data_IF_629653081946
#
_entry.id   IF_629653081946
#
_cell.length_a   1.000
_cell.length_b   1.000
_cell.length_c   1.000
_cell.angle_alpha   90.00
_cell.angle_beta   90.00
_cell.angle_gamma   90.00
#
_symmetry.space_group_name_H-M   'P 1'
#
loop_
_entity.id
_entity.type
_entity.pdbx_description
1 polymer ?
#
# COMPACT_ATOMS: atom_id res chain seq x y z
N UNK A 1 51.66 -37.64 -35.17
CA UNK A 1 52.91 -37.09 -35.72
C UNK A 1 54.18 -37.33 -34.55
N UNK A 2 54.91 -38.17 -34.57
CA UNK A 2 56.11 -38.70 -33.91
C UNK A 2 57.30 -37.61 -34.19
N UNK A 3 57.79 -37.19 -33.04
CA UNK A 3 58.95 -36.57 -33.39
C UNK A 3 60.33 -37.22 -33.83
N UNK A 4 60.51 -37.23 -34.59
CA UNK A 4 61.83 -38.25 -35.36
C UNK A 4 63.35 -38.52 -34.79
N UNK A 5 63.92 -37.38 -33.75
CA UNK A 5 64.61 -37.76 -33.52
C UNK A 5 65.57 -37.25 -31.74
N UNK A 6 65.24 -38.63 -31.11
CA UNK A 6 65.74 -39.20 -30.16
C UNK A 6 67.20 -39.64 -30.13
N UNK A 7 68.06 -38.74 -29.67
CA UNK A 7 69.62 -39.21 -30.17
C UNK A 7 69.97 -40.43 -29.55
N UNK A 8 70.31 -41.46 -30.96
CA UNK A 8 71.17 -42.82 -30.13
C UNK A 8 72.22 -42.40 -29.40
N UNK A 9 72.50 -43.60 -28.70
CA UNK A 9 74.10 -43.71 -28.11
C UNK A 9 75.20 -43.53 -29.36
N UNK A 10 75.05 -43.57 -30.36
CA UNK A 10 76.13 -43.55 -31.66
C UNK A 10 75.81 -42.33 -32.13
N UNK A 11 74.92 -41.66 -31.61
CA UNK A 11 74.86 -40.21 -32.62
C UNK A 11 76.32 -39.50 -32.20
N UNK A 12 77.01 -38.91 -33.97
CA UNK A 12 78.22 -38.28 -34.13
C UNK A 12 78.13 -36.49 -33.31
N UNK A 13 77.02 -36.21 -33.47
CA UNK A 13 76.91 -34.87 -32.79
C UNK A 13 77.76 -34.49 -31.69
N UNK A 14 77.35 -35.05 -30.80
CA UNK A 14 78.30 -34.52 -29.58
C UNK A 14 79.79 -34.65 -29.46
N UNK A 15 80.38 -34.87 -30.14
CA UNK A 15 81.95 -35.05 -31.19
C UNK A 15 81.84 -34.10 -31.55
N UNK A 16 81.10 -32.78 -32.46
CA UNK A 16 81.09 -31.74 -33.38
C UNK A 16 81.11 -30.76 -32.73
N UNK A 17 82.67 -29.94 -33.03
CA UNK A 17 82.34 -28.43 -32.74
C UNK A 17 81.54 -27.57 -32.92
N UNK A 18 81.00 -28.27 -34.42
CA UNK A 18 80.33 -26.83 -35.12
C UNK A 18 78.99 -27.27 -34.82
N UNK A 19 78.34 -28.42 -34.36
CA UNK A 19 77.45 -28.44 -34.12
C UNK A 19 77.54 -29.19 -32.61
N UNK A 20 77.27 -28.65 -31.68
CA UNK A 20 77.28 -29.28 -30.38
C UNK A 20 76.38 -29.71 -29.96
N UNK A 21 75.69 -30.63 -29.22
CA UNK A 21 74.79 -31.13 -28.77
C UNK A 21 74.63 -29.78 -26.86
N UNK A 22 73.40 -29.69 -27.07
CA UNK A 22 72.80 -28.81 -26.12
C UNK A 22 73.23 -29.57 -25.19
N UNK A 23 73.83 -29.74 -23.30
CA UNK A 23 74.39 -30.25 -22.33
C UNK A 23 72.84 -30.75 -22.27
N UNK A 24 72.59 -32.07 -22.00
CA UNK A 24 71.17 -32.58 -20.73
C UNK A 24 71.38 -31.76 -19.86
N UNK A 25 70.29 -31.00 -19.69
CA UNK A 25 69.44 -30.21 -18.59
C UNK A 25 69.48 -31.44 -17.54
N UNK A 26 70.63 -31.79 -16.68
CA UNK A 26 70.22 -32.19 -15.63
C UNK A 26 69.59 -31.35 -14.56
N UNK A 27 68.30 -31.55 -14.29
CA UNK A 27 67.73 -30.90 -13.38
C UNK A 27 68.29 -30.40 -12.20
N UNK A 28 69.38 -29.25 -12.11
CA UNK A 28 70.07 -28.65 -11.60
C UNK A 28 68.69 -27.85 -10.56
N UNK A 29 69.53 -28.61 -8.77
CA UNK A 29 68.37 -28.22 -7.65
C UNK A 29 68.43 -26.58 -8.08
N UNK A 30 69.50 -25.89 -8.77
CA UNK A 30 69.50 -24.50 -9.00
C UNK A 30 68.78 -24.30 -10.08
N UNK A 31 67.48 -24.96 -9.95
CA UNK A 31 66.07 -24.53 -10.74
C UNK A 31 66.02 -22.74 -9.97
N UNK A 32 66.84 -21.79 -10.71
CA UNK A 32 66.13 -20.47 -10.42
C UNK A 32 64.74 -20.37 -10.07
N UNK A 33 64.16 -19.86 -8.45
CA UNK A 33 62.80 -20.41 -8.67
C UNK A 33 62.69 -19.30 -9.83
N UNK A 34 61.54 -19.32 -10.73
CA UNK A 34 60.75 -18.64 -11.49
C UNK A 34 60.54 -17.22 -11.28
N UNK A 35 60.69 -15.99 -11.40
CA UNK A 35 61.16 -15.10 -10.68
C UNK A 35 59.24 -14.97 -10.26
N UNK A 36 58.69 -14.64 -9.32
CA UNK A 36 57.70 -14.69 -9.14
C UNK A 36 57.14 -13.55 -10.31
N UNK A 37 56.04 -13.33 -10.79
CA UNK A 37 55.80 -12.79 -11.44
C UNK A 37 55.52 -11.01 -10.62
N UNK A 38 56.61 -10.64 -11.22
CA UNK A 38 57.12 -8.82 -10.62
C UNK A 38 56.14 -7.94 -11.49
N UNK A 39 54.66 -8.45 -11.80
CA UNK A 39 53.27 -7.68 -12.10
C UNK A 39 52.80 -7.57 -10.88
N UNK A 40 52.79 -7.74 -9.57
CA UNK A 40 52.35 -7.49 -8.34
C UNK A 40 51.99 -6.05 -7.82
N UNK A 41 52.58 -5.28 -8.34
CA UNK A 41 52.15 -3.71 -7.97
C UNK A 41 51.20 -3.07 -9.24
N UNK A 42 51.42 -2.99 -10.62
CA UNK A 42 50.93 -2.35 -12.00
C UNK A 42 50.12 -3.20 -12.12
N UNK A 43 50.20 -4.88 -12.51
CA UNK A 43 48.36 -5.25 -12.92
C UNK A 43 47.71 -5.05 -11.58
N UNK A 44 48.27 -4.85 -10.52
CA UNK A 44 47.09 -5.49 -9.62
C UNK A 44 46.30 -3.66 -9.22
N UNK A 45 47.48 -2.70 -9.78
CA UNK A 45 47.13 -1.28 -9.60
C UNK A 45 45.85 -1.01 -10.81
N UNK A 46 46.57 -1.60 -11.88
CA UNK A 46 45.62 -1.79 -13.17
C UNK A 46 44.51 -2.18 -12.73
N UNK A 47 44.13 -3.32 -12.28
CA UNK A 47 43.16 -4.17 -12.20
C UNK A 47 41.91 -3.34 -11.15
N UNK A 48 42.59 -2.96 -9.92
CA UNK A 48 41.87 -1.50 -8.87
C UNK A 48 41.44 -0.23 -9.90
N UNK A 49 41.81 -0.04 -10.69
CA UNK A 49 41.98 1.06 -11.23
C UNK A 49 40.82 1.01 -12.75
N UNK A 50 40.68 -0.48 -13.32
CA UNK A 50 39.58 -0.77 -14.06
C UNK A 50 38.25 -1.26 -13.42
N UNK A 51 38.65 -1.61 -11.80
CA UNK A 51 37.14 -1.89 -10.99
C UNK A 51 36.71 -0.37 -10.92
N UNK A 52 38.04 0.49 -10.42
CA UNK A 52 36.95 1.98 -10.30
C UNK A 52 36.09 1.77 -11.07
N UNK A 53 37.11 2.28 -12.39
CA UNK A 53 36.50 2.95 -13.56
C UNK A 53 34.82 1.95 -14.24
N UNK A 54 35.35 0.67 -14.65
CA UNK A 54 34.14 -0.07 -14.32
C UNK A 54 32.38 0.35 -13.46
N UNK A 55 33.10 0.42 -12.27
CA UNK A 55 31.92 0.93 -11.49
C UNK A 55 31.30 2.14 -11.30
N UNK A 56 32.28 3.44 -11.95
CA UNK A 56 32.26 4.79 -12.12
C UNK A 56 31.26 5.10 -13.61
N UNK A 57 31.57 3.90 -14.83
CA UNK A 57 31.04 3.95 -15.36
C UNK A 57 29.52 3.30 -15.60
N UNK A 58 29.78 2.08 -14.70
CA UNK A 58 28.13 1.63 -14.34
C UNK A 58 27.70 2.49 -13.60
N UNK A 59 27.94 3.73 -12.55
CA UNK A 59 26.61 4.43 -12.29
C UNK A 59 26.61 5.35 -12.78
N UNK A 60 27.46 5.79 -13.88
CA UNK A 60 27.00 6.88 -14.79
C UNK A 60 26.31 6.32 -15.98
N UNK A 61 26.49 4.96 -16.76
CA UNK A 61 25.75 4.99 -17.34
C UNK A 61 23.90 4.03 -17.20
N UNK A 62 24.22 3.76 -15.43
CA UNK A 62 23.00 2.83 -14.92
C UNK A 62 22.33 4.13 -13.98
N UNK A 63 23.19 5.29 -13.56
CA UNK A 63 22.08 6.07 -12.83
C UNK A 63 22.10 7.34 -13.41
N UNK A 64 22.94 7.70 -14.55
CA UNK A 64 23.06 9.36 -14.94
C UNK A 64 22.16 8.86 -15.89
N UNK A 65 21.32 8.34 -16.69
CA UNK A 65 19.93 8.53 -17.56
C UNK A 65 18.84 8.29 -16.95
N UNK A 66 18.68 8.15 -16.12
CA UNK A 66 17.24 8.11 -15.29
C UNK A 66 16.01 9.51 -15.78
N UNK A 67 15.47 9.37 -16.33
CA UNK A 67 14.71 10.86 -16.79
C UNK A 67 14.20 11.30 -14.99
N UNK A 68 14.40 12.68 -15.10
CA UNK A 68 14.35 13.21 -13.41
C UNK A 68 12.79 12.56 -13.87
N UNK A 69 12.51 11.87 -13.00
CA UNK A 69 11.16 11.79 -11.58
C UNK A 69 11.39 12.70 -10.47
N UNK A 70 11.04 14.16 -11.06
CA UNK A 70 11.42 15.25 -9.55
C UNK A 70 11.25 15.14 -8.01
N UNK A 71 11.62 16.35 -7.42
CA UNK A 71 12.41 15.71 -6.44
C UNK A 71 11.63 15.51 -5.35
N UNK A 72 12.30 14.95 -4.34
CA UNK A 72 11.93 14.59 -3.27
C UNK A 72 11.40 13.30 -3.39
N UNK A 73 11.67 11.81 -3.14
CA UNK A 73 11.59 10.66 -2.94
C UNK A 73 12.16 10.46 -1.81
N UNK A 74 11.75 10.30 -0.81
CA UNK A 74 11.95 10.44 0.85
C UNK A 74 12.78 8.42 0.62
N UNK A 75 13.68 7.87 1.67
CA UNK A 75 14.27 7.12 1.58
C UNK A 75 13.13 5.83 1.73
N UNK A 76 13.19 4.47 0.93
CA UNK A 76 12.05 3.73 0.98
C UNK A 76 11.51 3.88 2.82
N UNK A 77 11.15 3.36 3.15
CA UNK A 77 10.96 3.18 4.62
C UNK A 77 11.62 1.68 4.99
N UNK A 78 12.62 2.37 6.03
CA UNK A 78 13.11 0.93 6.30
C UNK A 78 11.81 -0.34 6.59
N UNK A 79 11.83 -1.24 6.25
CA UNK A 79 11.31 -2.86 6.23
C UNK A 79 11.02 -2.89 7.51
N UNK A 80 10.12 -2.48 7.99
CA UNK A 80 10.06 -2.36 10.08
C UNK A 80 9.97 -3.98 9.96
N UNK A 81 10.49 -4.45 10.96
CA UNK A 81 10.14 -6.18 11.23
C UNK A 81 8.57 -6.11 11.93
N UNK A 82 8.24 -6.87 11.53
CA UNK A 82 6.40 -6.96 11.80
C UNK A 82 6.24 -7.05 13.23
N UNK A 83 5.70 -5.74 13.67
CA UNK A 83 5.82 -5.85 14.97
C UNK A 83 4.97 -6.84 15.68
N UNK A 84 5.80 -7.29 16.95
CA UNK A 84 5.23 -8.69 17.84
C UNK A 84 3.49 -8.29 18.05
N UNK A 85 3.12 -9.67 17.27
CA UNK A 85 1.30 -9.86 17.79
C UNK A 85 0.76 -9.82 18.45
N UNK A 86 -0.09 -8.62 18.74
CA UNK A 86 -1.01 -8.46 19.77
C UNK A 86 -1.49 -9.33 20.21
N UNK A 87 -1.57 -9.03 21.94
CA UNK A 87 -1.72 -10.08 22.74
C UNK A 87 -3.27 -10.10 22.68
N UNK A 88 -3.62 -11.52 22.71
CA UNK A 88 -5.50 -11.81 23.13
C UNK A 88 -5.94 -11.18 23.69
N UNK A 89 -6.81 -10.18 22.90
CA UNK A 89 -7.62 -8.83 24.02
C UNK A 89 -8.80 -9.94 24.47
N UNK A 90 -8.57 -9.58 25.76
CA UNK A 90 -9.67 -9.88 26.18
C UNK A 90 -10.86 -9.37 26.22
N UNK A 91 -12.36 -10.65 26.02
CA UNK A 91 -13.58 -10.05 25.36
C UNK A 91 -14.35 -8.90 26.41
N UNK A 92 -14.53 -8.00 25.33
CA UNK A 92 -15.26 -6.89 26.20
C UNK A 92 -16.71 -7.15 27.20
N UNK A 93 -16.85 -6.87 28.70
CA UNK A 93 -18.25 -7.33 28.98
C UNK A 93 -19.62 -7.62 28.46
N UNK A 94 -20.37 -8.04 28.57
CA UNK A 94 -21.26 -7.53 27.85
C UNK A 94 -22.65 -6.56 28.23
N UNK A 95 -22.87 -6.28 27.21
CA UNK A 95 -23.75 -5.00 27.21
C UNK A 95 -24.90 -5.18 28.23
N UNK A 96 -24.83 -3.80 29.47
CA UNK A 96 -25.81 -4.29 30.62
C UNK A 96 -26.98 -4.22 29.89
N UNK A 97 -27.77 -4.85 30.22
CA UNK A 97 -29.63 -5.14 29.84
C UNK A 97 -30.05 -3.83 30.09
N UNK A 98 -30.58 -3.70 28.70
CA UNK A 98 -31.77 -2.36 28.43
C UNK A 98 -32.79 -1.93 29.30
N UNK A 99 -32.63 -0.42 30.64
CA UNK A 99 -33.64 -0.38 30.92
C UNK A 99 -35.23 -0.44 30.39
N UNK A 100 -36.03 -0.88 31.71
CA UNK A 100 -37.45 -0.97 31.17
C UNK A 100 -37.91 0.18 30.42
N UNK A 101 -38.77 -0.20 29.38
CA UNK A 101 -39.46 1.22 28.53
C UNK A 101 -40.25 2.19 29.88
N UNK A 102 -40.33 3.24 29.52
CA UNK A 102 -41.28 3.73 30.83
C UNK A 102 -42.65 3.51 30.66
N UNK A 103 -43.72 3.28 31.57
CA UNK A 103 -44.92 2.04 31.79
C UNK A 103 -45.65 3.04 30.73
N UNK A 104 -46.68 2.84 30.24
CA UNK A 104 -47.96 3.03 29.46
C UNK A 104 -48.08 4.60 30.53
N UNK A 105 -48.82 5.82 29.83
CA UNK A 105 -49.21 6.41 30.28
C UNK A 105 -50.74 6.53 30.68
N UNK A 106 -51.19 6.66 31.99
CA UNK A 106 -52.32 6.55 32.68
C UNK A 106 -53.41 6.76 31.92
N UNK A 107 -54.57 6.04 31.80
CA UNK A 107 -55.76 6.59 31.07
C UNK A 107 -56.60 7.86 31.32
N UNK A 108 -56.76 8.84 30.51
CA UNK A 108 -57.16 10.30 31.13
C UNK A 108 -58.95 9.85 31.21
N UNK A 109 -59.19 10.08 32.37
CA UNK A 109 -60.60 10.36 33.55
C UNK A 109 -61.48 10.57 32.28
N UNK A 110 -63.04 9.82 32.57
CA UNK A 110 -63.75 9.90 31.85
C UNK A 110 -64.25 11.12 31.64
N UNK A 111 -64.75 11.02 30.31
CA UNK A 111 -65.22 12.81 29.99
C UNK A 111 -66.90 13.22 30.90
N UNK A 112 -67.04 14.49 31.39
CA UNK A 112 -68.43 14.20 32.33
C UNK A 112 -69.24 14.12 31.25
N UNK A 113 -70.63 13.86 32.27
CA UNK A 113 -71.56 13.99 31.31
C UNK A 113 -72.29 15.26 30.78
N UNK A 114 -72.18 15.33 29.74
CA UNK A 114 -73.01 16.09 28.97
C UNK A 114 -74.50 16.88 29.78
N UNK A 115 -74.30 18.34 30.04
CA UNK A 115 -75.74 19.04 30.70
C UNK A 115 -76.88 18.08 30.27
N UNK A 116 -78.29 18.21 30.89
CA UNK A 116 -79.56 17.27 30.18
C UNK A 116 -79.80 18.40 29.41
N UNK A 117 -80.68 17.77 28.39
CA UNK A 117 -81.47 18.81 27.79
C UNK A 117 -82.05 19.66 28.34
N UNK A 118 -82.48 21.15 27.56
CA UNK A 118 -83.34 21.85 28.11
C UNK A 118 -84.46 21.57 27.71
N UNK A 119 -85.54 21.19 28.81
CA UNK A 119 -86.98 21.03 28.22
C UNK A 119 -87.52 21.85 27.31
N UNK A 120 -88.05 21.50 26.15
CA UNK A 120 -88.83 22.69 25.20
C UNK A 120 -89.40 23.77 26.10
N UNK A 121 -89.42 25.19 25.40
CA UNK A 121 -90.49 26.42 25.65
C UNK A 121 -92.07 26.10 25.37
N UNK A 122 -92.60 26.08 25.79
CA UNK A 122 -94.34 26.26 25.84
C UNK A 122 -94.59 27.22 24.23
N UNK A 123 -95.38 26.34 24.04
CA UNK A 123 -95.94 26.93 22.28
C UNK A 123 -96.38 28.24 22.28
N UNK A 124 -96.28 29.33 21.12
CA UNK A 124 -97.07 30.57 21.60
C UNK A 124 -98.46 30.52 21.20
N UNK A 125 -99.37 31.17 21.80
CA UNK A 125 -100.64 30.97 21.70
C UNK A 125 -100.77 32.76 20.41
N UNK A 126 -101.46 32.30 19.33
CA UNK A 126 -101.48 32.76 18.18
C UNK A 126 -102.89 33.32 18.64
N UNK A 127 -102.88 34.37 19.56
CA UNK A 127 -104.13 35.80 19.21
C UNK A 127 -104.45 35.96 17.66
N UNK A 128 -105.02 36.00 17.12
CA UNK A 128 -105.22 36.58 16.26
C UNK A 128 -106.12 37.66 15.94
N UNK A 129 -105.90 39.18 15.71
CA UNK A 129 -106.58 40.18 15.45
C UNK A 129 -107.34 40.25 14.10
N UNK A 130 -108.76 40.59 14.08
CA UNK A 130 -109.45 40.09 12.99
C UNK A 130 -109.28 41.86 12.16
N UNK A 131 -109.24 41.46 10.66
CA UNK A 131 -109.38 42.61 9.61
C UNK A 131 -110.37 43.66 9.89
N UNK A 132 -109.81 45.16 9.79
CA UNK A 132 -110.61 46.17 9.68
C UNK A 132 -111.20 46.30 8.70
N UNK A 133 -112.67 46.64 8.66
CA UNK A 133 -113.66 46.85 7.29
C UNK A 133 -113.00 48.41 6.64
N UNK A 134 -114.01 48.63 5.55
CA UNK A 134 -113.56 49.29 4.33
C UNK A 134 -114.74 50.68 4.73
N UNK A 135 -114.25 51.56 4.68
CA UNK A 135 -115.18 52.99 4.93
C UNK A 135 -115.54 53.36 3.64
N UNK A 136 -117.08 53.72 3.62
CA UNK A 136 -117.70 53.81 2.16
C UNK A 136 -117.73 54.78 1.65
N UNK A 137 -117.41 54.79 0.48
CA UNK A 137 -117.47 55.83 -0.40
C UNK A 137 -118.88 56.67 -1.46
N UNK A 138 -118.89 57.60 -1.17
CA UNK A 138 -120.04 58.71 -1.83
C UNK A 138 -120.20 58.68 -2.98
N UNK A 139 -121.37 58.92 -3.14
CA UNK A 139 -121.72 58.54 -4.64
C UNK A 139 -121.60 60.41 -5.35
N UNK A 140 -121.12 60.53 -6.85
CA UNK A 140 -121.08 61.58 -7.07
C UNK A 140 -122.65 62.12 -7.96
N UNK A 141 -122.69 63.24 -7.96
CA UNK A 141 -123.95 63.26 -9.19
C UNK A 141 -123.61 64.86 -9.73
#
# INVERSE_FOLDING_TARGET
MANPHKPGPDDPRPLDPLNPIPPHADPDPHLDPTPPPRGGGTTWLIALIVLVLALGAYYLFAGGNRPATEPDAAPPPAATEPAPAPAPVEPAPAPAPAEPAPAPAEPAPPAEPAPAPVEPAPAPTDSTPAPAEPAPQQPAN
#
